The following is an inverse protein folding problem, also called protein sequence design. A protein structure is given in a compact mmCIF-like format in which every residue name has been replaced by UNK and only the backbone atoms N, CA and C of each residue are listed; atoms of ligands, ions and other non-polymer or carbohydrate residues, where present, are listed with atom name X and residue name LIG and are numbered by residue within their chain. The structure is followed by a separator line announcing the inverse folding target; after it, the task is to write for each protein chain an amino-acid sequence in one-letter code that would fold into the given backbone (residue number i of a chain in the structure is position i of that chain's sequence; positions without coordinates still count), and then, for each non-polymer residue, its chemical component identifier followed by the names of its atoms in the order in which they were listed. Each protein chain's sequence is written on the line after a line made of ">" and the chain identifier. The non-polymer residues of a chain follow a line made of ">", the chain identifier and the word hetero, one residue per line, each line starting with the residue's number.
data_IF_379962353583
#
_entry.id   IF_379962353583
#
_cell.length_a   1.000
_cell.length_b   1.000
_cell.length_c   1.000
_cell.angle_alpha   90.00
_cell.angle_beta   90.00
_cell.angle_gamma   90.00
#
_symmetry.space_group_name_H-M   'P 1'
#
loop_
_entity.id
_entity.type
_entity.pdbx_description
1 polymer ?
#
# COMPACT_ATOMS: atom_id res chain seq x y z
N UNK A 1 3.92 -13.83 -1.41
CA UNK A 1 3.22 -12.26 -1.53
C UNK A 1 1.55 -12.83 -2.11
N UNK A 2 1.21 -12.20 -2.29
CA UNK A 2 -0.50 -11.98 -2.46
C UNK A 2 -0.90 -11.58 -3.57
N UNK A 3 -1.19 -12.15 -4.32
CA UNK A 3 -1.56 -11.08 -5.99
C UNK A 3 -2.71 -10.05 -6.02
N UNK A 4 -3.82 -10.59 -4.70
CA UNK A 4 -5.09 -9.46 -4.46
C UNK A 4 -3.74 -8.34 -4.03
N UNK A 5 -3.34 -8.48 -3.03
CA UNK A 5 -2.30 -7.08 -2.55
C UNK A 5 -2.00 -6.01 -3.78
N UNK A 6 -1.33 -7.14 -4.84
CA UNK A 6 -1.10 -6.49 -5.75
C UNK A 6 -1.66 -5.85 -6.84
N UNK A 7 -3.03 -5.73 -7.00
CA UNK A 7 -4.17 -5.90 -7.98
C UNK A 7 -4.43 -4.36 -6.91
N UNK A 8 -5.19 -4.54 -5.69
CA UNK A 8 -5.67 -3.39 -5.15
C UNK A 8 -4.35 -2.05 -5.03
N UNK A 9 -3.43 -2.17 -5.00
CA UNK A 9 -2.34 -1.43 -4.60
C UNK A 9 -1.57 -0.79 -6.14
N UNK A 10 -1.87 -1.53 -7.43
CA UNK A 10 -1.82 -1.31 -8.69
C UNK A 10 -3.16 -0.28 -9.23
N UNK A 11 -4.59 -0.81 -8.98
CA UNK A 11 -5.65 -0.47 -9.42
C UNK A 11 -5.31 1.04 -8.15
N UNK A 12 -4.84 1.10 -6.91
CA UNK A 12 -4.73 2.88 -5.94
C UNK A 12 -4.11 3.67 -6.94
N UNK A 13 -2.84 2.89 -7.30
CA UNK A 13 -1.85 3.65 -8.29
C UNK A 13 -1.45 4.96 -7.14
N UNK A 14 -0.68 5.12 -6.24
CA UNK A 14 -0.69 5.91 -5.03
C UNK A 14 0.26 7.12 -5.63
N UNK A 15 0.80 7.27 -6.53
CA UNK A 15 1.21 8.05 -7.33
C UNK A 15 1.03 8.46 -8.80
N UNK A 16 0.25 7.92 -9.44
CA UNK A 16 0.02 8.08 -10.50
C UNK A 16 0.87 7.56 -11.59
N UNK A 17 1.87 6.50 -11.65
CA UNK A 17 2.86 6.45 -12.52
C UNK A 17 2.11 5.61 -13.45
N UNK A 18 2.51 6.70 -15.13
CA UNK A 18 2.03 5.96 -16.48
C UNK A 18 3.39 5.69 -17.37
N UNK A 19 3.24 4.59 -17.95
CA UNK A 19 3.04 3.30 -18.46
C UNK A 19 3.04 2.96 -16.46
N UNK A 20 1.86 2.26 -16.04
CA UNK A 20 2.17 1.19 -14.97
C UNK A 20 2.17 -0.47 -15.47
N UNK A 21 3.31 -0.43 -14.89
CA UNK A 21 3.67 -2.14 -15.28
C UNK A 21 3.55 -2.54 -13.93
N UNK A 22 3.14 -4.03 -13.71
CA UNK A 22 2.85 -5.18 -12.94
C UNK A 22 3.72 -5.04 -11.52
N UNK A 23 5.25 -4.79 -11.72
CA UNK A 23 6.11 -4.99 -10.65
C UNK A 23 6.51 -3.36 -9.81
N UNK A 24 5.65 -2.59 -10.39
CA UNK A 24 6.18 -1.11 -9.98
C UNK A 24 6.02 -0.64 -8.64
N UNK A 25 5.03 -1.72 -7.86
CA UNK A 25 5.03 -1.54 -5.87
C UNK A 25 5.58 -2.74 -5.82
N UNK A 26 6.60 -3.73 -6.12
CA UNK A 26 6.95 -4.48 -5.69
C UNK A 26 7.63 -4.74 -4.31
N UNK A 27 8.33 -3.80 -4.37
CA UNK A 27 9.03 -3.79 -2.56
C UNK A 27 8.30 -3.09 -1.61
N UNK A 28 7.12 -1.70 -2.04
CA UNK A 28 6.45 -1.38 -1.06
C UNK A 28 5.41 -2.25 -0.89
N UNK A 29 4.84 -3.14 -1.55
CA UNK A 29 3.97 -4.07 -1.43
C UNK A 29 4.54 -4.92 -0.69
N UNK A 30 5.59 -5.90 -0.80
CA UNK A 30 6.19 -7.02 -0.21
C UNK A 30 6.51 -6.10 1.34
N UNK A 31 6.80 -4.88 2.07
CA UNK A 31 6.46 -4.61 3.18
C UNK A 31 5.79 -4.32 3.47
N UNK A 32 4.50 -4.27 2.92
CA UNK A 32 3.12 -4.38 3.58
C UNK A 32 2.94 -5.76 3.89
N UNK A 33 2.61 -6.64 2.97
CA UNK A 33 2.82 -7.85 3.54
C UNK A 33 3.38 -8.72 4.57
N UNK A 34 4.41 -7.76 4.93
CA UNK A 34 5.65 -8.55 6.19
C UNK A 34 5.07 -7.82 7.96
N UNK A 35 4.20 -6.95 7.75
CA UNK A 35 3.35 -6.06 8.79
C UNK A 35 2.34 -7.24 9.41
N UNK A 36 2.60 -7.55 10.98
CA UNK A 36 1.71 -8.32 11.80
C UNK A 36 0.82 -7.38 12.82
N UNK A 37 -0.14 -6.97 11.96
CA UNK A 37 -1.51 -6.64 12.92
C UNK A 37 -2.77 -6.95 12.45
N UNK A 38 -3.26 -6.69 13.83
CA UNK A 38 -5.07 -6.77 13.17
C UNK A 38 -5.88 -5.78 13.42
N UNK A 39 -5.06 -4.43 13.10
CA UNK A 39 -5.51 -3.17 13.35
C UNK A 39 -5.40 -2.11 11.82
N UNK A 40 -6.69 -2.51 11.43
CA UNK A 40 -6.93 -1.43 10.44
C UNK A 40 -6.06 -0.27 10.36
N UNK A 41 -6.08 0.33 11.50
CA UNK A 41 -5.34 2.03 11.91
C UNK A 41 -4.17 2.01 11.75
N UNK A 42 -3.48 1.04 12.66
CA UNK A 42 -2.02 0.14 13.05
C UNK A 42 -1.22 0.44 10.91
N UNK A 43 -2.53 -0.56 9.90
CA UNK A 43 -2.52 -0.74 9.07
C UNK A 43 -2.08 0.04 8.17
N UNK A 44 -2.75 1.16 7.92
CA UNK A 44 -3.29 2.24 7.52
C UNK A 44 -1.79 3.33 8.08
N UNK A 45 -1.40 3.49 8.26
CA UNK A 45 -0.23 4.61 9.05
C UNK A 45 1.27 3.93 8.43
N UNK A 46 1.38 1.79 8.58
CA UNK A 46 2.44 1.63 8.34
C UNK A 46 2.20 1.87 6.82
N UNK A 47 0.97 1.84 5.75
CA UNK A 47 1.16 1.77 4.23
C UNK A 47 1.50 3.47 3.80
N UNK A 48 1.11 4.00 4.89
CA UNK A 48 1.16 5.63 4.63
C UNK A 48 3.17 6.22 4.72
N UNK A 49 3.56 5.54 5.55
CA UNK A 49 4.84 5.62 6.14
C UNK A 49 5.66 4.67 4.86
N UNK A 50 5.60 3.67 4.91
CA UNK A 50 6.00 3.02 3.25
C UNK A 50 6.38 3.70 2.07
N UNK A 51 5.45 4.27 1.55
CA UNK A 51 5.21 4.91 0.67
C UNK A 51 5.69 6.05 1.03
N UNK A 52 5.52 7.16 1.86
CA UNK A 52 5.93 8.09 2.31
C UNK A 52 7.95 8.10 2.18
N UNK A 53 8.24 7.11 2.58
CA UNK A 53 9.55 6.93 2.40
C UNK A 53 9.96 6.22 1.43
N UNK A 54 9.21 5.81 0.31
CA UNK A 54 9.76 5.06 -1.17
C UNK A 54 9.63 6.16 -2.06
N UNK A 55 8.66 7.14 -1.96
CA UNK A 55 8.22 8.45 -3.02
C UNK A 55 8.40 10.04 -2.51
N UNK A 56 8.68 10.02 -1.09
CA UNK A 56 8.89 10.93 -0.66
C UNK A 56 7.48 12.39 -1.41
N UNK A 57 8.30 13.32 -2.09
CA UNK A 57 7.44 14.30 -2.62
C UNK A 57 6.16 13.93 -3.37
N UNK A 58 6.11 12.90 -4.18
CA UNK A 58 5.77 12.45 -5.26
C UNK A 58 4.28 12.05 -4.38
N UNK A 59 4.53 11.33 -3.19
CA UNK A 59 3.08 10.52 -2.45
C UNK A 59 2.20 11.66 -1.82
N UNK A 60 1.17 11.49 -2.24
CA UNK A 60 0.57 12.78 -1.78
C UNK A 60 -0.60 12.17 -1.01
N UNK A 61 -0.46 11.06 -0.93
CA UNK A 61 -2.53 10.50 -0.30
C UNK A 61 -2.26 10.63 1.23
N UNK A 62 -3.16 11.42 1.69
CA UNK A 62 -4.20 11.15 2.90
C UNK A 62 -3.77 9.56 4.08
N UNK A 63 -4.20 10.18 4.77
CA UNK A 63 -4.05 9.03 5.87
C UNK A 63 -5.52 8.46 5.85
N UNK A 64 -6.27 9.12 5.58
CA UNK A 64 -7.71 8.27 4.73
C UNK A 64 -7.85 7.16 3.71
N UNK A 65 -7.28 7.86 2.86
CA UNK A 65 -6.90 7.27 1.51
C UNK A 65 -6.40 5.73 1.78
N UNK A 66 -5.09 5.98 2.88
CA UNK A 66 -4.44 4.27 3.25
C UNK A 66 -5.35 3.84 3.99
N UNK A 67 -6.25 4.53 4.91
CA UNK A 67 -6.85 3.56 5.53
C UNK A 67 -7.80 2.73 5.01
N UNK A 68 -8.76 3.56 3.81
CA UNK A 68 -9.56 3.04 2.84
C UNK A 68 -8.55 1.65 2.65
N UNK A 69 -7.09 1.74 1.89
CA UNK A 69 -6.49 0.65 1.47
C UNK A 69 -6.52 -0.36 2.46
N UNK A 70 -6.15 0.40 3.84
CA UNK A 70 -5.92 -1.21 4.39
C UNK A 70 -6.94 -1.61 4.82
N UNK A 71 -8.00 -1.02 5.29
CA UNK A 71 -9.48 -1.88 5.39
C UNK A 71 -9.60 -3.28 4.16
N UNK A 72 -9.15 -3.07 2.73
CA UNK A 72 -8.78 -3.61 1.71
C UNK A 72 -7.95 -4.94 1.82
N UNK A 73 -6.85 -5.22 2.56
CA UNK A 73 -5.81 -5.80 2.72
C UNK A 73 -5.32 -6.28 4.10
N UNK A 74 -6.43 -6.03 5.55
CA UNK A 74 -5.92 -6.53 6.52
C UNK A 74 -6.49 -7.99 6.57
N UNK A 75 -7.19 -8.46 6.01
CA UNK A 75 -7.24 -9.80 5.49
C UNK A 75 -6.74 -10.60 5.21
N UNK A 76 -5.25 -9.82 4.29
CA UNK A 76 -4.76 -10.87 3.22
C UNK A 76 -3.44 -10.60 3.68
N UNK A 77 -3.00 -9.89 4.76
CA UNK A 77 -1.41 -9.94 5.09
C UNK A 77 -0.91 -10.87 6.60
N UNK A 78 -2.04 -11.72 7.14
CA UNK A 78 -2.54 -12.76 7.91
C UNK A 78 -1.27 -13.48 7.86
#
# INVERSE_FOLDING_TARGET
>A
MNAEIVEIINEWNPIKIYPLIEDEYYSEIRKIYEIKTNSVEELAEQIHVVFVQAFKKEFNKSIEECWWIAEKIIDLIK
#
